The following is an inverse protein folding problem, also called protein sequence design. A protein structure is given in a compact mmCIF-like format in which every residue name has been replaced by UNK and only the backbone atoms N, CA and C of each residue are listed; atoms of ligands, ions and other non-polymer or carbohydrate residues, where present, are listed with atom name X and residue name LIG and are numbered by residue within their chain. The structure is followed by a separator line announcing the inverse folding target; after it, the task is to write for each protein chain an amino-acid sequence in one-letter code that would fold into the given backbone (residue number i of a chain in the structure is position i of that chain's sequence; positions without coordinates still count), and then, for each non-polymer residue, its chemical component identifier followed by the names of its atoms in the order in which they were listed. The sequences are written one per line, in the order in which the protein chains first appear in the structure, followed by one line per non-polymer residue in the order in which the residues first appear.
data_IF_101270923689
#
_entry.id   IF_101270923689
#
_cell.length_a   1.000
_cell.length_b   1.000
_cell.length_c   1.000
_cell.angle_alpha   90.00
_cell.angle_beta   90.00
_cell.angle_gamma   90.00
#
_symmetry.space_group_name_H-M   'P 1'
#
loop_
_entity.id
_entity.type
_entity.pdbx_description
1 polymer ?
#
# COMPACT_ATOMS: atom_id res chain seq x y z
N UNK A 1 -38.79 -20.32 25.11
CA UNK A 1 -37.62 -19.60 25.46
C UNK A 1 -37.53 -18.45 24.13
N UNK A 2 -37.04 -17.14 24.88
CA UNK A 2 -37.14 -15.59 24.17
C UNK A 2 -35.99 -15.61 23.84
N UNK A 3 -35.94 -15.34 22.37
CA UNK A 3 -34.61 -13.98 22.06
C UNK A 3 -33.45 -14.59 21.74
N UNK A 4 -33.09 -14.64 20.14
CA UNK A 4 -32.01 -14.42 19.80
C UNK A 4 -31.67 -12.97 19.53
N UNK A 5 -30.78 -12.79 20.35
CA UNK A 5 -29.85 -11.03 20.05
C UNK A 5 -29.72 -11.23 19.03
N UNK A 6 -30.12 -10.46 17.98
CA UNK A 6 -29.48 -10.28 16.29
C UNK A 6 -28.57 -8.97 16.59
N UNK A 7 -27.11 -9.44 17.27
CA UNK A 7 -26.78 -8.18 17.82
C UNK A 7 -26.23 -7.34 16.68
N UNK A 8 -26.96 -6.48 16.06
CA UNK A 8 -26.64 -5.41 15.35
C UNK A 8 -25.74 -4.36 14.94
N UNK A 9 -24.27 -4.84 16.22
CA UNK A 9 -23.43 -3.84 16.72
C UNK A 9 -22.06 -4.37 15.73
N UNK A 10 -21.91 -5.55 14.79
CA UNK A 10 -21.19 -5.62 14.12
C UNK A 10 -21.29 -4.96 12.69
N UNK A 11 -22.23 -3.93 12.64
CA UNK A 11 -22.12 -3.09 11.27
C UNK A 11 -21.42 -1.99 11.45
N UNK A 12 -21.30 -1.16 12.78
CA UNK A 12 -20.94 0.14 13.34
C UNK A 12 -18.98 -0.11 13.25
N UNK A 13 -18.34 -0.80 13.33
CA UNK A 13 -17.04 -0.84 13.86
C UNK A 13 -16.03 -0.73 12.56
N UNK A 14 -16.66 -0.16 11.40
CA UNK A 14 -15.85 0.63 10.23
C UNK A 14 -16.06 2.20 10.43
N UNK A 15 -16.97 2.66 11.23
CA UNK A 15 -17.37 3.58 10.94
C UNK A 15 -16.86 4.94 12.35
N UNK A 16 -15.84 5.49 11.14
CA UNK A 16 -15.35 6.62 12.23
C UNK A 16 -15.44 8.05 11.67
N UNK A 17 -15.71 9.50 12.68
CA UNK A 17 -15.65 10.65 12.20
C UNK A 17 -14.40 11.03 11.66
N UNK A 18 -14.00 11.93 10.86
CA UNK A 18 -13.03 12.31 10.10
C UNK A 18 -12.78 13.51 10.03
N UNK A 19 -12.05 15.17 11.24
CA UNK A 19 -12.41 16.08 10.70
C UNK A 19 -11.33 16.66 9.32
N UNK A 20 -12.51 16.73 8.12
CA UNK A 20 -11.56 17.62 7.08
C UNK A 20 -10.78 18.60 6.98
N UNK A 21 -10.19 18.93 5.98
CA UNK A 21 -9.38 20.59 6.15
C UNK A 21 -10.43 21.90 5.86
N UNK A 22 -11.23 21.12 5.86
CA UNK A 22 -12.75 22.41 6.43
C UNK A 22 -13.10 22.67 7.87
N UNK A 23 -12.48 21.41 8.60
CA UNK A 23 -13.16 21.09 10.38
C UNK A 23 -14.20 20.60 9.94
N UNK A 24 -15.21 20.04 9.20
CA UNK A 24 -16.44 19.49 8.70
C UNK A 24 -15.95 18.18 9.48
N UNK A 25 -16.49 17.19 10.47
CA UNK A 25 -17.28 15.70 10.73
C UNK A 25 -17.86 15.30 9.81
N UNK A 26 -16.89 14.37 8.88
CA UNK A 26 -17.04 13.54 7.48
C UNK A 26 -17.07 11.61 8.50
N UNK A 27 -18.55 11.20 8.03
CA UNK A 27 -18.56 9.71 8.45
C UNK A 27 -17.77 8.86 7.63
N UNK A 28 -16.60 8.31 8.01
CA UNK A 28 -15.58 7.93 6.74
C UNK A 28 -15.80 6.84 7.79
N UNK A 29 -16.46 5.67 6.53
CA UNK A 29 -16.34 4.27 6.40
C UNK A 29 -14.51 3.56 6.06
N UNK A 30 -14.00 3.26 7.23
CA UNK A 30 -13.05 2.00 7.45
C UNK A 30 -13.53 0.60 7.04
N UNK A 31 -13.62 0.81 6.14
CA UNK A 31 -13.95 -1.24 5.34
C UNK A 31 -12.17 -1.46 5.96
N UNK A 32 -12.05 -2.67 6.88
CA UNK A 32 -11.39 -3.13 7.81
C UNK A 32 -10.45 -3.88 6.61
N UNK A 33 -9.39 -3.75 5.91
CA UNK A 33 -8.58 -4.94 4.72
C UNK A 33 -8.85 -6.25 5.62
N UNK A 34 -9.13 -6.95 4.34
CA UNK A 34 -9.22 -8.42 4.63
C UNK A 34 -8.14 -8.91 5.57
N UNK A 35 -8.06 -9.67 6.72
CA UNK A 35 -7.22 -9.86 7.79
C UNK A 35 -6.24 -10.54 7.17
N UNK A 36 -6.70 -11.83 6.27
CA UNK A 36 -5.55 -12.47 5.78
C UNK A 36 -4.55 -11.70 4.96
N UNK A 37 -4.82 -10.44 3.88
CA UNK A 37 -4.38 -9.67 3.61
C UNK A 37 -3.40 -8.47 4.11
N UNK A 38 -3.98 -7.92 5.12
CA UNK A 38 -2.85 -7.11 6.22
C UNK A 38 -2.09 -8.31 6.80
N UNK A 39 -2.56 -9.31 7.35
CA UNK A 39 -1.45 -10.86 7.60
C UNK A 39 -0.07 -10.73 7.22
N UNK A 40 -0.59 -11.13 5.82
CA UNK A 40 0.76 -11.11 4.68
C UNK A 40 1.43 -9.68 4.04
N UNK A 41 0.77 -8.78 4.35
CA UNK A 41 1.43 -7.39 4.26
C UNK A 41 2.34 -7.14 4.91
N UNK A 42 1.90 -7.60 6.54
CA UNK A 42 2.91 -7.04 7.78
C UNK A 42 3.94 -8.25 7.52
N UNK A 43 3.81 -9.41 7.02
CA UNK A 43 5.20 -10.06 7.12
C UNK A 43 5.93 -9.95 5.72
N UNK A 44 5.39 -9.37 4.88
CA UNK A 44 6.02 -8.88 3.62
C UNK A 44 6.89 -7.25 4.28
N UNK A 45 6.19 -6.89 4.84
CA UNK A 45 7.43 -5.58 5.51
C UNK A 45 8.35 -6.07 6.79
N UNK A 46 8.02 -7.30 7.79
CA UNK A 46 8.65 -7.22 8.49
C UNK A 46 10.07 -7.97 7.57
N UNK A 47 9.65 -8.77 6.80
CA UNK A 47 10.96 -9.67 5.65
C UNK A 47 12.01 -8.55 5.07
N UNK A 48 11.27 -7.14 4.77
CA UNK A 48 11.89 -6.21 4.39
C UNK A 48 12.71 -5.43 5.34
N UNK A 49 12.21 -5.28 6.50
CA UNK A 49 13.20 -4.61 7.58
C UNK A 49 14.20 -5.26 8.46
N UNK A 50 14.43 -6.93 8.16
CA UNK A 50 15.64 -7.56 8.30
C UNK A 50 16.54 -6.90 7.80
N UNK A 51 17.60 -7.38 8.39
CA UNK A 51 19.01 -6.96 8.11
C UNK A 51 19.66 -8.08 8.07
N UNK A 52 20.51 -8.83 6.85
CA UNK A 52 20.02 -8.71 5.60
C UNK A 52 18.18 -8.74 5.38
N UNK A 53 17.92 -7.73 4.43
CA UNK A 53 16.44 -7.77 3.99
C UNK A 53 15.95 -9.33 3.06
N UNK A 54 15.06 -9.67 3.71
CA UNK A 54 14.54 -11.20 2.68
C UNK A 54 13.52 -10.89 1.66
N UNK A 55 13.94 -10.69 0.70
CA UNK A 55 13.26 -10.03 -1.02
C UNK A 55 12.73 -11.59 -1.38
N UNK A 56 13.25 -12.48 -1.49
CA UNK A 56 11.98 -13.69 -1.76
C UNK A 56 10.79 -13.85 -0.97
N UNK A 57 11.01 -14.02 0.17
CA UNK A 57 10.15 -14.13 1.15
C UNK A 57 8.95 -13.08 1.20
N UNK A 58 9.35 -11.75 0.96
CA UNK A 58 8.99 -10.40 1.58
C UNK A 58 7.84 -10.13 -0.15
N UNK A 59 8.70 -11.06 -1.48
CA UNK A 59 7.73 -10.94 -2.61
C UNK A 59 6.77 -11.95 -2.68
N UNK A 60 6.98 -12.77 -1.64
CA UNK A 60 6.29 -13.99 -1.59
C UNK A 60 4.78 -13.52 -0.90
N UNK A 61 4.72 -12.98 0.21
CA UNK A 61 3.97 -12.23 1.41
C UNK A 61 3.58 -11.16 0.82
N UNK A 62 3.64 -10.40 -0.37
CA UNK A 62 2.88 -9.43 -0.43
C UNK A 62 2.26 -9.99 -2.24
N UNK A 63 2.76 -10.82 -3.16
CA UNK A 63 1.52 -11.54 -4.01
C UNK A 63 0.25 -12.05 -3.31
N UNK A 64 0.92 -12.80 -2.02
CA UNK A 64 -0.53 -12.96 -1.40
C UNK A 64 -1.39 -12.16 -0.81
N UNK A 65 -0.59 -11.01 -0.44
CA UNK A 65 -1.92 -9.86 -0.34
C UNK A 65 -2.28 -9.25 -1.20
N UNK A 66 -1.67 -9.19 -2.04
CA UNK A 66 -2.57 -8.91 -3.67
C UNK A 66 -3.54 -10.14 -4.30
N UNK A 67 -3.46 -11.20 -3.44
CA UNK A 67 -4.41 -12.19 -4.23
C UNK A 67 -5.59 -11.73 -3.35
N UNK A 68 -5.82 -11.06 -1.94
CA UNK A 68 -6.86 -11.03 -1.51
C UNK A 68 -7.64 -9.26 -1.35
N UNK A 69 -6.26 -8.97 -1.92
CA UNK A 69 -6.70 -7.23 -2.25
C UNK A 69 -6.17 -6.87 -3.41
N UNK A 70 -6.32 -7.06 -4.69
CA UNK A 70 -5.77 -6.42 -5.84
C UNK A 70 -6.16 -4.98 -6.33
N UNK A 71 -6.61 -4.05 -5.17
CA UNK A 71 -6.95 -3.00 -5.96
C UNK A 71 -6.66 -1.82 -4.50
N UNK A 72 -5.99 -2.11 -3.68
CA UNK A 72 -5.03 -1.64 -3.04
C UNK A 72 -3.67 -0.80 -2.97
N UNK A 73 -3.43 0.25 -3.66
CA UNK A 73 -2.11 1.36 -3.84
C UNK A 73 -1.27 0.66 -3.08
N UNK A 74 -1.62 0.99 -1.50
CA UNK A 74 -0.27 0.31 -0.33
C UNK A 74 0.31 -1.09 -0.90
N UNK A 75 -0.35 -1.86 -1.35
CA UNK A 75 0.36 -3.12 -1.42
C UNK A 75 0.86 -2.96 -3.13
N UNK A 76 0.48 -2.46 -3.86
CA UNK A 76 1.23 -2.62 -5.29
C UNK A 76 2.62 -1.26 -4.99
N UNK A 77 2.66 -0.01 -3.71
CA UNK A 77 3.59 0.28 -3.57
C UNK A 77 4.83 -0.22 -2.87
N UNK A 78 4.34 -1.26 -2.22
CA UNK A 78 5.36 -2.42 -1.04
C UNK A 78 6.29 -3.13 -2.65
N UNK A 79 5.35 -3.83 -3.10
CA UNK A 79 5.69 -4.35 -4.19
C UNK A 79 6.82 -3.60 -5.16
N UNK A 80 6.68 -2.34 -5.60
CA UNK A 80 7.61 -1.57 -5.94
C UNK A 80 8.85 -1.49 -5.17
N UNK A 81 8.48 -1.49 -3.63
CA UNK A 81 9.60 -1.10 -3.02
C UNK A 81 10.65 -2.67 -3.26
N UNK A 82 9.99 -3.43 -2.88
CA UNK A 82 10.14 -4.72 -2.77
C UNK A 82 11.32 -5.20 -4.07
N UNK A 83 10.81 -4.88 -5.35
CA UNK A 83 11.30 -5.10 -6.73
C UNK A 83 12.67 -4.26 -6.81
N UNK A 84 12.20 -2.56 -6.49
CA UNK A 84 13.54 -1.98 -6.26
C UNK A 84 14.82 -2.19 -5.26
N UNK A 85 14.99 -2.62 -4.14
CA UNK A 85 15.27 -3.39 -3.54
C UNK A 85 16.00 -4.72 -3.86
N UNK A 86 14.93 -5.33 -4.64
CA UNK A 86 15.78 -6.33 -5.75
C UNK A 86 16.75 -6.22 -6.78
N UNK A 87 17.06 -4.79 -7.11
CA UNK A 87 17.71 -4.19 -8.01
C UNK A 87 16.92 -4.33 -9.84
N UNK A 88 15.42 -4.88 -9.37
CA UNK A 88 14.56 -5.05 -10.61
C UNK A 88 13.64 -3.62 -10.87
N UNK A 89 14.67 -2.29 -11.14
CA UNK A 89 13.34 -1.89 -11.46
C UNK A 89 12.27 -1.26 -12.61
N UNK A 90 12.39 -2.22 -13.80
CA UNK A 90 11.45 -2.44 -14.68
C UNK A 90 10.31 -2.98 -13.79
N UNK A 91 10.60 -4.17 -13.18
CA UNK A 91 9.15 -4.77 -12.19
C UNK A 91 8.72 -3.68 -11.54
N UNK A 92 9.71 -2.97 -10.46
CA UNK A 92 9.34 -1.86 -9.40
C UNK A 92 8.76 -0.77 -10.81
N UNK A 93 8.89 -0.12 -11.57
CA UNK A 93 7.86 0.91 -12.64
C UNK A 93 6.62 0.25 -12.51
N UNK A 94 6.25 -1.00 -13.43
CA UNK A 94 5.63 -1.27 -13.33
C UNK A 94 4.21 -1.48 -11.86
N UNK A 95 4.94 -1.98 -11.38
CA UNK A 95 4.40 -1.87 -9.84
C UNK A 95 3.76 -0.62 -9.29
N UNK A 96 4.57 0.41 -9.50
CA UNK A 96 4.55 1.61 -8.96
C UNK A 96 3.38 2.34 -9.88
N UNK A 97 3.33 2.06 -11.08
CA UNK A 97 2.34 2.71 -11.86
C UNK A 97 0.84 2.04 -12.13
N UNK A 98 1.07 1.13 -11.38
CA UNK A 98 -0.37 0.34 -11.44
C UNK A 98 -0.94 0.92 -9.97
N UNK A 99 0.02 1.09 -8.70
CA UNK A 99 -0.18 1.98 -7.64
C UNK A 99 -1.29 3.54 -7.89
N UNK A 100 -0.43 4.05 -9.21
CA UNK A 100 -0.79 5.45 -9.60
C UNK A 100 -2.32 5.20 -10.46
N UNK A 101 -2.55 4.40 -11.21
CA UNK A 101 -3.31 3.90 -11.81
C UNK A 101 -4.78 3.62 -10.69
N UNK A 102 -4.52 3.40 -9.61
CA UNK A 102 -5.58 2.84 -8.95
C UNK A 102 -5.78 4.38 -7.82
N UNK A 103 -4.69 4.68 -7.76
CA UNK A 103 -4.75 6.43 -6.52
C UNK A 103 -3.90 7.26 -7.38
N UNK A 104 -4.65 8.00 -8.32
CA UNK A 104 -3.20 9.14 -9.14
C UNK A 104 -2.90 10.34 -8.11
N UNK A 105 -1.94 10.19 -7.67
CA UNK A 105 -1.37 11.18 -6.49
C UNK A 105 -1.02 10.64 -5.45
N UNK A 106 -0.95 9.38 -5.25
CA UNK A 106 -0.18 8.47 -4.39
C UNK A 106 1.17 8.77 -3.61
N UNK A 107 1.01 9.55 -2.69
CA UNK A 107 2.64 9.88 -2.29
C UNK A 107 4.00 9.09 -2.50
N UNK A 108 3.86 7.82 -1.64
CA UNK A 108 4.34 6.98 -1.72
C UNK A 108 5.19 6.77 -3.02
N UNK A 109 4.31 6.20 -3.81
CA UNK A 109 4.32 5.77 -5.01
C UNK A 109 4.86 6.69 -6.11
N UNK A 110 4.93 8.10 -6.15
CA UNK A 110 5.17 9.02 -6.88
C UNK A 110 7.17 9.16 -6.17
N UNK A 111 7.35 9.11 -4.94
CA UNK A 111 8.82 9.19 -4.24
C UNK A 111 9.59 7.97 -4.47
N UNK A 112 8.83 6.91 -4.58
CA UNK A 112 9.57 5.86 -5.13
C UNK A 112 9.80 5.96 -6.70
N UNK A 113 8.89 6.01 -7.30
CA UNK A 113 9.18 6.42 -9.14
C UNK A 113 10.32 7.16 -8.99
N UNK A 114 10.15 8.67 -8.35
CA UNK A 114 10.97 9.63 -8.42
C UNK A 114 12.85 9.12 -8.25
N UNK A 115 12.71 8.28 -7.70
CA UNK A 115 14.32 7.42 -7.10
C UNK A 115 14.62 6.48 -8.28
N UNK A 116 13.49 5.99 -8.56
CA UNK A 116 13.86 5.18 -9.98
C UNK A 116 14.37 5.85 -11.36
N UNK A 117 13.74 6.58 -11.30
CA UNK A 117 13.56 7.81 -12.52
C UNK A 117 13.87 9.25 -11.59
N UNK A 118 15.35 9.25 -11.50
CA UNK A 118 15.63 10.62 -10.80
C UNK A 118 15.52 11.75 -12.30
N UNK A 119 14.70 12.83 -11.77
CA UNK A 119 15.08 13.88 -13.11
C UNK A 119 16.19 14.07 -13.52
N UNK A 120 16.83 13.84 -14.72
CA UNK A 120 18.39 14.11 -14.79
C UNK A 120 18.23 15.17 -15.15
N UNK A 121 18.93 16.22 -14.49
CA UNK A 121 19.09 17.21 -13.60
C UNK A 121 20.30 17.49 -15.29
N UNK A 122 19.81 17.82 -16.29
CA UNK A 122 21.05 18.13 -17.44
C UNK A 122 21.61 18.98 -17.15
N UNK A 123 22.92 18.44 -16.99
CA UNK A 123 23.77 19.50 -16.57
C UNK A 123 24.77 19.84 -17.78
N UNK A 124 23.10 21.13 -18.42
CA UNK A 124 23.69 21.91 -19.75
C UNK A 124 23.31 23.09 -19.39
N UNK A 125 24.73 23.70 -18.25
CA UNK A 125 24.23 24.76 -18.11
C UNK A 125 25.52 25.76 -17.06
N UNK A 126 26.79 25.51 -17.94
CA UNK A 126 28.01 26.36 -17.48
C UNK A 126 28.95 26.74 -19.41
N UNK A 127 28.89 27.54 -19.55
CA UNK A 127 29.04 28.05 -20.81
C UNK A 127 30.61 28.65 -20.54
#
# INVERSE_FOLDING_TARGET
MCGCWTNGYTANRGLHYVTNAEGKQVLVKSTPPAPAAYEAYLRARLALERDPPRLDEARGHILDALRWQPDEPQLWTVRGEIEWRAGDFAAAEVALAKALALRPGYPEAQRLLAQIHPPRTNATAAK
#
